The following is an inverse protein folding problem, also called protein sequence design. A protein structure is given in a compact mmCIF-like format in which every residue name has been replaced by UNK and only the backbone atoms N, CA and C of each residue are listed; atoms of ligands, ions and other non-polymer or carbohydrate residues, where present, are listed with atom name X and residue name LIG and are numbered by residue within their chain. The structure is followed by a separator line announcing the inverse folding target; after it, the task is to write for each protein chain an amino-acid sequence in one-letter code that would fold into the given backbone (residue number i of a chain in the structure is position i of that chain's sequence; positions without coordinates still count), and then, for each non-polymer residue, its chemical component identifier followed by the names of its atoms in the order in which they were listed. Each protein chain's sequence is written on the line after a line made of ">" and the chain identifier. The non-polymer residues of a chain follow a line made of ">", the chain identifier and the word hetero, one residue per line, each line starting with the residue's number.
data_IF_135235505304
#
_entry.id   IF_135235505304
#
_cell.length_a   1.000
_cell.length_b   1.000
_cell.length_c   1.000
_cell.angle_alpha   90.00
_cell.angle_beta   90.00
_cell.angle_gamma   90.00
#
_symmetry.space_group_name_H-M   'P 1'
#
loop_
_entity.id
_entity.type
_entity.pdbx_description
1 polymer ?
#
# COMPACT_ATOMS: atom_id res chain seq x y z
N UNK A 1 18.00 1.23 9.80
CA UNK A 1 18.46 0.79 8.46
C UNK A 1 17.70 -0.48 8.39
N UNK A 2 16.69 -0.61 7.57
CA UNK A 2 16.24 0.55 6.87
C UNK A 2 14.52 -0.41 6.51
N UNK A 3 13.63 0.81 6.58
CA UNK A 3 12.18 0.27 6.93
C UNK A 3 11.29 -0.03 5.48
N UNK A 4 12.26 0.07 4.19
CA UNK A 4 11.96 -0.84 3.03
C UNK A 4 12.72 -1.57 2.77
N UNK A 5 11.52 -2.86 2.71
CA UNK A 5 12.19 -3.94 1.89
C UNK A 5 11.67 -3.97 0.53
N UNK A 6 12.48 -4.46 -0.14
CA UNK A 6 11.72 -4.72 -1.78
C UNK A 6 12.37 -6.01 -2.47
N UNK A 7 11.27 -6.68 -2.53
CA UNK A 7 11.29 -7.96 -2.92
C UNK A 7 11.55 -7.98 -4.79
N UNK A 8 10.91 -6.57 -5.35
CA UNK A 8 10.90 -6.89 -6.93
C UNK A 8 10.54 -4.75 -7.26
N UNK A 9 11.58 -5.01 -8.47
CA UNK A 9 11.60 -3.62 -9.19
C UNK A 9 10.90 -3.58 -10.71
N UNK A 10 9.56 -3.62 -10.48
CA UNK A 10 8.91 -3.48 -11.85
C UNK A 10 9.59 -2.14 -12.85
N UNK A 11 9.49 -2.55 -14.13
CA UNK A 11 9.39 -1.62 -14.92
C UNK A 11 7.88 -0.86 -15.22
N UNK A 12 8.13 0.28 -14.86
CA UNK A 12 6.82 1.31 -15.00
C UNK A 12 6.98 2.51 -16.57
N UNK A 13 6.12 2.51 -17.01
CA UNK A 13 6.13 3.51 -17.95
C UNK A 13 4.67 4.83 -16.70
N UNK A 14 5.20 6.17 -16.65
CA UNK A 14 4.41 6.87 -16.10
C UNK A 14 3.26 6.42 -14.90
N UNK A 15 3.91 5.81 -13.87
CA UNK A 15 3.36 5.33 -13.08
C UNK A 15 1.90 6.42 -12.13
N UNK A 16 1.40 5.44 -11.69
CA UNK A 16 0.34 6.31 -10.80
C UNK A 16 0.06 5.67 -9.44
N UNK A 17 0.28 6.38 -8.22
CA UNK A 17 0.56 5.67 -6.94
C UNK A 17 -0.80 5.97 -6.24
N UNK A 18 -1.53 5.21 -5.85
CA UNK A 18 -2.84 5.15 -4.60
C UNK A 18 -2.18 4.79 -3.64
N UNK A 19 -2.52 5.22 -1.97
CA UNK A 19 -2.18 5.21 -1.30
C UNK A 19 -3.19 5.80 -0.33
N UNK A 20 -3.96 4.27 1.02
CA UNK A 20 -4.32 4.37 1.90
C UNK A 20 -3.53 4.17 3.09
N UNK A 21 -4.26 5.52 4.48
CA UNK A 21 -3.31 5.06 5.21
C UNK A 21 -4.77 4.48 6.32
N UNK A 22 -4.72 2.92 7.24
CA UNK A 22 -5.08 2.94 8.33
C UNK A 22 -5.13 3.94 9.20
N UNK A 23 -5.73 3.82 10.37
CA UNK A 23 -5.37 4.33 11.59
C UNK A 23 -6.21 6.03 11.57
N UNK A 24 -7.14 6.73 10.70
CA UNK A 24 -7.61 7.64 10.77
C UNK A 24 -8.94 7.52 10.53
N UNK A 25 -9.70 8.32 9.86
CA UNK A 25 -11.36 8.03 9.19
C UNK A 25 -11.79 7.35 8.51
N UNK A 26 -12.06 6.60 8.84
CA UNK A 26 -12.79 5.29 7.83
C UNK A 26 -14.20 4.93 7.99
N UNK A 27 -15.36 5.84 7.59
CA UNK A 27 -16.44 5.34 8.03
C UNK A 27 -17.08 4.59 6.84
N UNK A 28 -17.51 3.23 7.48
CA UNK A 28 -17.99 2.01 6.18
C UNK A 28 -16.79 1.83 5.32
N UNK A 29 -15.60 1.86 5.87
CA UNK A 29 -14.64 0.97 4.83
C UNK A 29 -14.44 1.60 3.63
N UNK A 30 -14.32 2.93 4.12
CA UNK A 30 -14.52 3.67 2.60
C UNK A 30 -13.28 3.71 1.95
N UNK A 31 -12.20 4.34 2.83
CA UNK A 31 -10.69 4.38 2.78
C UNK A 31 -10.05 2.66 2.35
N UNK A 32 -10.04 2.11 4.08
CA UNK A 32 -8.92 0.94 3.44
C UNK A 32 -9.89 0.30 2.57
N UNK A 33 -11.04 0.09 2.47
CA UNK A 33 -12.08 -1.29 1.39
C UNK A 33 -11.88 -0.56 0.07
N UNK A 34 -11.41 0.87 -0.36
CA UNK A 34 -11.63 1.17 -1.66
C UNK A 34 -9.77 0.56 -2.29
N UNK A 35 -8.90 0.71 -1.15
CA UNK A 35 -7.48 0.21 -1.63
C UNK A 35 -7.82 -1.60 -2.08
N UNK A 36 -8.53 -2.62 -1.12
CA UNK A 36 -8.62 -3.81 -1.18
C UNK A 36 -9.56 -3.96 -2.34
N UNK A 37 -10.48 -3.12 -2.51
CA UNK A 37 -11.33 -3.41 -4.12
C UNK A 37 -10.22 -2.77 -5.04
N UNK A 38 -9.54 -2.17 -5.29
CA UNK A 38 -8.54 -2.06 -6.12
C UNK A 38 -7.58 -2.62 -6.17
N UNK A 39 -6.68 -3.15 -5.03
CA UNK A 39 -5.89 -4.38 -5.24
C UNK A 39 -6.58 -5.69 -5.85
N UNK A 40 -7.75 -6.31 -5.45
CA UNK A 40 -8.66 -7.06 -6.08
C UNK A 40 -9.33 -7.37 -7.57
N UNK A 41 -9.22 -6.29 -8.01
CA UNK A 41 -9.65 -5.60 -9.35
C UNK A 41 -8.69 -5.59 -10.56
N UNK A 42 -7.59 -5.12 -10.18
CA UNK A 42 -6.64 -4.91 -10.69
C UNK A 42 -5.14 -6.01 -10.57
N UNK A 43 -5.77 -7.01 -9.76
CA UNK A 43 -4.41 -7.89 -9.29
C UNK A 43 -3.02 -7.63 -9.35
N UNK A 44 -3.19 -6.68 -8.38
CA UNK A 44 -1.62 -6.34 -7.83
C UNK A 44 -0.94 -7.03 -7.12
N UNK A 45 0.24 -7.38 -7.51
CA UNK A 45 1.37 -7.91 -7.25
C UNK A 45 2.34 -6.93 -5.86
N UNK A 46 2.14 -7.76 -4.79
CA UNK A 46 3.42 -7.51 -3.59
C UNK A 46 4.88 -7.01 -4.44
N UNK A 47 5.05 -5.96 -4.28
CA UNK A 47 6.98 -5.91 -5.06
C UNK A 47 7.72 -4.91 -3.42
N UNK A 48 7.00 -4.54 -2.96
CA UNK A 48 7.86 -4.22 -1.49
C UNK A 48 7.06 -4.32 -0.51
N UNK A 49 7.48 -4.03 0.56
CA UNK A 49 6.75 -3.43 2.05
C UNK A 49 7.57 -2.44 2.48
N UNK A 50 6.96 -1.81 4.01
CA UNK A 50 7.34 -0.95 4.64
C UNK A 50 7.12 -1.95 6.31
N UNK A 51 8.78 -2.42 6.65
CA UNK A 51 8.34 -2.97 8.20
C UNK A 51 8.18 -1.20 9.23
N UNK A 52 6.42 -1.51 10.02
CA UNK A 52 6.17 -0.10 10.21
C UNK A 52 6.89 -0.28 11.94
N UNK A 53 7.41 -0.82 12.07
CA UNK A 53 7.88 -0.87 14.06
C UNK A 53 8.74 0.46 14.28
N UNK A 54 9.44 0.76 13.44
CA UNK A 54 9.71 2.30 14.33
C UNK A 54 8.71 3.46 13.85
N UNK A 55 7.32 2.90 13.21
CA UNK A 55 6.42 4.20 12.58
C UNK A 55 5.64 4.46 13.60
N UNK A 56 4.87 3.38 14.29
CA UNK A 56 4.42 3.35 15.38
C UNK A 56 4.70 3.38 16.81
N UNK A 57 4.32 4.23 17.47
CA UNK A 57 4.19 4.34 19.29
C UNK A 57 3.55 3.66 20.33
#
# INVERSE_FOLDING_TARGET
>A
MGSLIIHERPSLEAPRMIIGFSGWMDGGDVSTGTIEYLQNKLKANKFAEIDAGEFYI
#
